data_IF_486581922797
#
_entry.id   IF_486581922797
#
_cell.length_a   1.000
_cell.length_b   1.000
_cell.length_c   1.000
_cell.angle_alpha   90.00
_cell.angle_beta   90.00
_cell.angle_gamma   90.00
#
_symmetry.space_group_name_H-M   'P 1'
#
loop_
_entity.id
_entity.type
_entity.pdbx_description
1 polymer ?
#
# COMPACT_ATOMS: atom_id res chain seq x y z
N UNK A 1 14.64 -35.01 -35.62
CA UNK A 1 15.20 -34.54 -34.48
C UNK A 1 13.79 -35.07 -33.58
N UNK A 2 13.95 -35.03 -32.32
CA UNK A 2 12.34 -34.78 -31.13
C UNK A 2 12.49 -33.41 -30.84
N UNK A 3 10.93 -32.57 -31.06
CA UNK A 3 10.60 -31.47 -30.85
C UNK A 3 10.63 -31.32 -29.25
N UNK A 4 10.79 -32.52 -28.19
CA UNK A 4 10.75 -32.46 -26.65
C UNK A 4 11.25 -31.95 -25.88
N UNK A 5 12.67 -31.95 -26.45
CA UNK A 5 14.17 -31.08 -25.52
C UNK A 5 14.09 -29.56 -25.38
N UNK A 6 13.11 -29.02 -25.42
CA UNK A 6 13.82 -27.65 -24.78
C UNK A 6 13.95 -27.78 -23.35
N UNK A 7 14.99 -27.48 -22.77
CA UNK A 7 15.47 -27.14 -21.45
C UNK A 7 14.89 -26.42 -20.75
N UNK A 8 14.65 -26.58 -19.64
CA UNK A 8 13.48 -25.73 -18.79
C UNK A 8 14.79 -24.07 -18.99
N UNK A 9 14.14 -23.04 -19.20
CA UNK A 9 14.87 -22.02 -19.19
C UNK A 9 15.07 -21.28 -17.79
N UNK A 10 14.26 -21.74 -16.64
CA UNK A 10 14.58 -21.68 -15.52
C UNK A 10 14.79 -23.33 -14.57
N UNK A 11 15.44 -22.96 -13.57
CA UNK A 11 16.28 -24.63 -12.95
C UNK A 11 15.86 -24.08 -11.68
N UNK A 12 14.87 -22.75 -11.27
CA UNK A 12 14.43 -22.56 -9.78
C UNK A 12 12.80 -23.78 -9.77
N UNK A 13 12.86 -24.07 -8.43
CA UNK A 13 11.52 -24.43 -8.10
C UNK A 13 10.46 -23.66 -8.11
N UNK A 14 9.08 -23.99 -8.51
CA UNK A 14 7.93 -22.44 -8.66
C UNK A 14 7.89 -22.54 -6.98
N UNK A 15 7.66 -21.23 -6.92
CA UNK A 15 6.98 -21.32 -5.18
C UNK A 15 5.99 -20.45 -5.32
N UNK A 16 4.82 -21.27 -4.98
CA UNK A 16 3.40 -20.53 -4.93
C UNK A 16 3.62 -19.23 -4.14
N UNK A 17 4.12 -19.48 -2.64
CA UNK A 17 4.00 -17.75 -2.06
C UNK A 17 4.72 -16.71 -2.65
N UNK A 18 6.13 -17.10 -3.42
CA UNK A 18 6.28 -15.99 -3.86
C UNK A 18 5.92 -15.19 -4.98
N UNK A 19 5.32 -16.37 -6.00
CA UNK A 19 4.34 -15.72 -6.49
C UNK A 19 2.76 -14.93 -6.35
N UNK A 20 2.38 -15.04 -5.48
CA UNK A 20 0.93 -14.29 -4.83
C UNK A 20 1.78 -13.54 -4.18
N UNK A 21 2.88 -12.69 -3.36
CA UNK A 21 3.58 -11.85 -3.52
C UNK A 21 4.26 -10.86 -4.77
N UNK A 22 4.00 -11.37 -5.58
CA UNK A 22 4.34 -10.55 -6.62
C UNK A 22 3.17 -10.15 -7.38
N UNK A 23 2.34 -10.89 -7.58
CA UNK A 23 1.03 -10.80 -8.24
C UNK A 23 0.40 -9.55 -6.94
N UNK A 24 0.40 -9.93 -5.87
CA UNK A 24 -0.11 -8.64 -5.06
C UNK A 24 0.25 -7.35 -4.82
N UNK A 25 1.73 -7.43 -5.42
CA UNK A 25 2.51 -5.92 -5.63
C UNK A 25 2.04 -5.20 -7.12
N UNK A 26 2.13 -6.64 -7.84
CA UNK A 26 1.78 -5.78 -9.19
C UNK A 26 0.15 -5.39 -9.18
N UNK A 27 -1.36 -5.79 -8.27
CA UNK A 27 -1.97 -4.94 -8.09
C UNK A 27 -1.96 -3.66 -7.95
N UNK A 28 -1.55 -3.54 -6.61
CA UNK A 28 -1.11 -2.83 -5.90
C UNK A 28 -0.20 -1.29 -6.88
N UNK A 29 0.81 -1.65 -7.64
CA UNK A 29 1.72 -0.75 -8.15
C UNK A 29 0.69 -0.27 -9.67
N UNK A 30 -0.25 -1.15 -10.02
CA UNK A 30 -1.08 -0.81 -11.45
C UNK A 30 -2.67 -0.53 -11.22
N UNK A 31 -2.54 -0.07 -9.67
CA UNK A 31 -3.78 0.02 -9.03
C UNK A 31 -5.46 -0.64 -9.61
N UNK A 32 -4.73 -2.27 -9.71
CA UNK A 32 -5.97 -2.88 -10.12
C UNK A 32 -7.13 -3.13 -8.87
N UNK A 33 -8.18 -3.41 -9.28
CA UNK A 33 -9.35 -4.31 -8.24
C UNK A 33 -8.55 -5.46 -8.00
N UNK A 34 -8.43 -5.97 -6.61
CA UNK A 34 -8.01 -7.29 -6.03
C UNK A 34 -8.74 -8.33 -6.86
N UNK A 35 -10.08 -7.83 -7.23
CA UNK A 35 -10.74 -9.13 -8.12
C UNK A 35 -10.51 -9.78 -9.51
N UNK A 36 -9.13 -8.94 -9.75
CA UNK A 36 -8.81 -9.25 -11.10
C UNK A 36 -7.91 -10.88 -11.33
N UNK A 37 -7.92 -10.64 -9.63
CA UNK A 37 -7.06 -12.28 -9.56
C UNK A 37 -7.82 -13.54 -9.70
N UNK A 38 -9.63 -13.32 -9.46
CA UNK A 38 -10.67 -13.97 -9.80
C UNK A 38 -10.54 -14.49 -11.46
N UNK A 39 -10.38 -13.68 -12.59
CA UNK A 39 -10.63 -13.60 -13.73
C UNK A 39 -10.22 -14.58 -14.42
N UNK A 40 -10.75 -16.02 -15.14
CA UNK A 40 -10.57 -17.00 -15.80
C UNK A 40 -9.29 -16.44 -17.09
N UNK A 41 -9.18 -15.56 -17.44
CA UNK A 41 -8.46 -15.24 -18.57
C UNK A 41 -7.37 -14.76 -17.85
N UNK A 42 -7.00 -14.45 -16.92
CA UNK A 42 -5.55 -14.15 -15.64
C UNK A 42 -5.35 -15.64 -15.56
N UNK A 43 -6.20 -16.27 -15.00
CA UNK A 43 -5.95 -17.97 -14.26
C UNK A 43 -5.48 -18.32 -15.60
N UNK A 44 -6.01 -18.96 -16.77
CA UNK A 44 -5.85 -19.31 -18.16
C UNK A 44 -4.52 -18.96 -18.15
N UNK A 45 -3.72 -17.77 -18.57
CA UNK A 45 -2.65 -17.22 -18.89
C UNK A 45 -1.65 -17.59 -17.85
N UNK A 46 -1.73 -17.85 -16.35
CA UNK A 46 -0.87 -18.56 -15.34
C UNK A 46 -0.62 -19.81 -15.82
N UNK A 47 -1.70 -20.64 -15.60
CA UNK A 47 -1.85 -22.12 -15.48
C UNK A 47 -0.90 -22.50 -17.03
N UNK A 48 -0.98 -21.74 -18.34
CA UNK A 48 -0.11 -21.66 -19.44
C UNK A 48 0.82 -21.74 -19.27
N UNK A 49 1.97 -21.12 -18.30
CA UNK A 49 2.82 -20.89 -18.07
C UNK A 49 3.24 -21.27 -17.19
N UNK A 50 2.71 -21.58 -15.78
CA UNK A 50 2.92 -21.86 -14.63
C UNK A 50 2.08 -23.54 -14.46
N UNK A 51 2.36 -24.90 -14.62
CA UNK A 51 1.65 -26.10 -14.27
C UNK A 51 0.95 -25.56 -12.51
N UNK A 52 1.74 -25.34 -11.77
CA UNK A 52 1.50 -25.60 -10.34
C UNK A 52 0.43 -24.46 -9.74
N UNK A 53 0.32 -23.80 -10.85
CA UNK A 53 -0.55 -22.39 -10.33
C UNK A 53 -1.67 -22.43 -9.90
N UNK A 54 -2.21 -22.17 -8.81
CA UNK A 54 -3.58 -22.11 -8.00
C UNK A 54 -4.11 -20.69 -7.70
N UNK A 55 -5.23 -20.87 -8.24
CA UNK A 55 -6.14 -19.96 -8.58
C UNK A 55 -6.27 -19.24 -7.14
N UNK A 56 -6.14 -17.66 -7.26
CA UNK A 56 -6.12 -16.97 -5.86
C UNK A 56 -7.50 -16.14 -5.98
N UNK A 57 -8.09 -16.04 -4.20
CA UNK A 57 -9.17 -15.26 -4.27
C UNK A 57 -8.68 -14.12 -4.01
N UNK A 58 -9.53 -13.28 -3.94
CA UNK A 58 -9.73 -11.45 -3.58
C UNK A 58 -8.98 -11.44 -2.11
N UNK A 59 -10.07 -12.62 -1.21
CA UNK A 59 -9.91 -11.69 0.19
C UNK A 59 -8.10 -12.55 0.26
N UNK A 60 -7.39 -13.86 -0.33
CA UNK A 60 -6.07 -14.19 -0.33
C UNK A 60 -5.33 -12.83 -0.86
N UNK A 61 -5.32 -12.24 -2.09
CA UNK A 61 -4.86 -10.98 -2.50
C UNK A 61 -4.96 -10.05 -1.93
N UNK A 62 -5.92 -9.57 -1.06
CA UNK A 62 -5.36 -8.31 0.10
C UNK A 62 -5.60 -9.20 1.65
N UNK A 63 -5.13 -10.19 1.73
CA UNK A 63 -4.71 -10.54 3.04
C UNK A 63 -2.69 -10.57 2.79
N UNK A 64 -2.33 -11.11 1.71
CA UNK A 64 -0.89 -10.84 1.28
C UNK A 64 -1.05 -9.28 0.96
N UNK A 65 -1.13 -8.45 0.04
CA UNK A 65 -1.29 -7.38 0.57
C UNK A 65 -1.24 -6.45 2.02
N UNK A 66 -2.32 -6.80 2.64
CA UNK A 66 -2.14 -6.06 3.96
C UNK A 66 -0.85 -6.65 4.88
N UNK A 67 -0.06 -7.64 4.99
CA UNK A 67 0.85 -8.27 5.25
C UNK A 67 2.34 -7.56 4.59
N UNK A 68 1.62 -7.62 3.45
CA UNK A 68 3.36 -6.73 2.82
C UNK A 68 3.21 -4.45 3.66
N UNK A 69 1.83 -4.45 3.37
CA UNK A 69 2.06 -3.30 3.99
C UNK A 69 2.12 -3.16 5.57
N UNK A 70 1.90 -3.92 6.35
CA UNK A 70 2.12 -4.02 7.83
C UNK A 70 3.93 -4.15 8.06
N UNK A 71 4.59 -4.84 7.12
CA UNK A 71 5.84 -5.15 7.55
C UNK A 71 6.72 -4.21 6.59
N UNK A 72 5.90 -3.87 5.68
CA UNK A 72 6.85 -2.42 5.19
C UNK A 72 6.46 -1.25 6.57
N UNK A 73 5.67 -0.64 6.89
CA UNK A 73 5.16 -0.05 7.93
C UNK A 73 6.13 -0.43 9.66
N UNK A 74 6.47 -1.89 9.62
CA UNK A 74 6.91 -2.04 10.47
C UNK A 74 8.48 -1.54 10.55
N UNK A 75 8.75 -2.07 9.43
CA UNK A 75 10.31 -1.70 8.75
C UNK A 75 10.35 -0.13 9.00
N UNK A 76 9.49 0.73 8.32
CA UNK A 76 9.29 2.18 8.68
C UNK A 76 9.85 2.81 9.78
N UNK A 77 8.67 2.40 10.90
CA UNK A 77 8.90 2.74 12.35
C UNK A 77 10.47 2.43 12.79
N UNK A 78 10.37 1.14 12.44
CA UNK A 78 12.01 0.87 13.56
C UNK A 78 13.24 1.94 12.42
N UNK A 79 13.07 2.08 11.17
CA UNK A 79 13.95 3.32 11.16
C UNK A 79 14.06 4.61 11.42
N UNK A 80 12.56 4.90 11.60
CA UNK A 80 11.99 6.37 12.30
C UNK A 80 13.05 6.56 13.99
N UNK A 81 12.68 5.41 14.26
CA UNK A 81 13.30 5.65 15.62
C UNK A 81 14.83 5.53 15.80
N UNK A 82 15.71 5.53 14.84
CA UNK A 82 16.70 5.71 14.88
C UNK A 82 17.12 6.94 14.29
N UNK A 83 16.07 8.47 13.64
CA UNK A 83 16.69 9.24 13.23
C UNK A 83 16.69 10.26 14.62
N UNK A 84 17.43 11.61 14.23
CA UNK A 84 17.47 12.10 15.17
C UNK A 84 16.63 13.12 15.17
N UNK A 85 16.12 13.73 13.72
CA UNK A 85 15.58 14.69 13.28
C UNK A 85 14.29 14.77 12.33
N UNK A 86 13.18 14.24 12.54
CA UNK A 86 11.97 14.46 11.61
C UNK A 86 11.14 15.17 11.33
N UNK A 87 10.91 16.12 10.23
CA UNK A 87 9.79 16.77 10.36
C UNK A 87 8.51 16.59 9.87
N UNK A 88 7.50 16.76 10.34
CA UNK A 88 6.12 16.64 9.72
C UNK A 88 5.28 17.54 9.38
N UNK A 89 4.59 17.30 8.04
CA UNK A 89 3.75 18.19 7.25
C UNK A 89 2.43 17.20 7.18
N UNK A 90 1.29 18.13 7.73
CA UNK A 90 0.06 17.27 7.36
C UNK A 90 -0.38 18.28 6.18
N UNK A 91 -1.01 17.63 5.30
CA UNK A 91 -2.18 17.94 4.06
C UNK A 91 -3.65 17.62 4.30
N UNK A 92 -4.42 18.39 4.19
CA UNK A 92 -5.81 18.31 4.18
C UNK A 92 -6.47 18.00 2.91
N UNK A 93 -7.15 17.50 2.70
CA UNK A 93 -7.72 16.83 1.38
C UNK A 93 -9.20 16.29 1.38
N UNK A 94 -10.19 16.68 0.79
CA UNK A 94 -11.41 15.97 0.70
C UNK A 94 -11.59 15.94 -0.70
N UNK A 95 -12.18 14.50 -0.18
CA UNK A 95 -12.75 13.34 -1.53
C UNK A 95 -13.98 13.63 -2.21
N UNK A 96 -13.44 14.48 -3.54
CA UNK A 96 -14.80 14.76 -4.70
C UNK A 96 -15.59 14.04 -4.23
N UNK A 97 -15.90 13.07 -4.02
CA UNK A 97 -17.13 11.57 -4.13
C UNK A 97 -17.58 11.41 -3.08
N UNK A 98 -17.43 11.56 -2.04
CA UNK A 98 -17.47 11.32 -0.67
C UNK A 98 -17.90 12.25 0.70
N UNK A 99 -17.62 13.26 0.03
CA UNK A 99 -17.91 14.09 1.15
C UNK A 99 -16.72 13.96 2.37
N UNK A 100 -15.44 13.32 2.26
CA UNK A 100 -14.66 12.51 3.60
C UNK A 100 -13.40 13.45 2.97
N UNK A 101 -13.79 14.10 4.35
CA UNK A 101 -12.51 14.83 4.59
C UNK A 101 -11.02 14.19 5.68
N UNK A 102 -10.18 14.16 5.04
CA UNK A 102 -9.01 13.51 5.39
C UNK A 102 -7.40 14.23 5.08
N UNK A 103 -6.72 13.87 6.29
CA UNK A 103 -5.46 14.40 6.78
C UNK A 103 -4.08 13.61 6.43
N UNK A 104 -3.52 13.60 5.60
CA UNK A 104 -2.51 13.25 5.40
C UNK A 104 -1.17 13.38 5.80
N UNK A 105 -0.22 12.68 6.84
CA UNK A 105 0.77 12.75 7.61
C UNK A 105 2.13 12.16 7.00
N UNK A 106 2.78 13.24 6.80
CA UNK A 106 3.96 13.39 5.37
C UNK A 106 4.93 13.26 6.52
N UNK A 107 6.18 12.51 6.95
CA UNK A 107 7.58 12.59 7.29
C UNK A 107 8.52 12.98 6.47
N UNK A 108 8.98 13.81 6.77
CA UNK A 108 10.32 14.00 6.23
C UNK A 108 12.07 14.17 6.96
N UNK A 109 13.00 13.57 6.43
CA UNK A 109 14.06 13.23 7.32
C UNK A 109 14.99 12.96 6.29
N UNK A 110 16.41 13.45 6.70
CA UNK A 110 17.94 13.11 5.72
C UNK A 110 18.24 11.58 6.48
N UNK A 111 18.44 10.90 5.46
CA UNK A 111 19.03 9.36 5.87
C UNK A 111 20.80 9.68 6.25
N UNK A 112 21.37 8.49 6.59
CA UNK A 112 22.50 7.90 6.62
C UNK A 112 23.03 8.15 5.40
N UNK A 113 22.67 8.42 4.19
CA UNK A 113 23.27 9.29 2.75
C UNK A 113 23.20 10.34 2.54
N UNK A 114 22.76 11.21 3.72
CA UNK A 114 22.53 12.44 3.64
C UNK A 114 21.59 13.30 2.43
N UNK A 115 20.25 11.87 1.90
CA UNK A 115 19.61 11.84 0.91
C UNK A 115 18.01 12.60 2.15
N UNK A 116 17.23 13.11 1.00
CA UNK A 116 16.17 14.07 1.44
C UNK A 116 15.13 13.00 1.43
N UNK A 117 14.35 12.23 2.73
CA UNK A 117 13.53 11.47 2.43
C UNK A 117 12.31 11.94 2.84
N UNK A 118 11.26 11.44 2.27
CA UNK A 118 9.88 12.28 2.17
C UNK A 118 8.89 10.56 1.72
N UNK A 119 8.22 10.45 3.03
CA UNK A 119 7.09 9.55 3.15
C UNK A 119 5.94 9.75 4.14
N UNK A 120 5.02 9.30 3.43
CA UNK A 120 3.37 9.07 4.19
C UNK A 120 3.52 8.30 5.36
N UNK A 121 2.86 9.06 6.65
CA UNK A 121 2.97 7.88 7.68
C UNK A 121 1.59 7.34 7.64
N UNK A 122 1.06 8.28 8.11
CA UNK A 122 -0.81 8.13 8.26
C UNK A 122 -1.28 9.14 7.33
N UNK A 123 -3.14 8.14 7.19
CA UNK A 123 -4.00 8.70 6.41
C UNK A 123 -4.98 8.79 7.90
N UNK A 124 -5.39 9.89 8.29
CA UNK A 124 -6.53 10.46 9.58
C UNK A 124 -8.12 10.75 8.93
N UNK A 125 -9.00 10.19 8.77
CA UNK A 125 -10.21 10.69 8.81
C UNK A 125 -10.50 11.88 9.37
N UNK A 126 -10.83 12.75 8.89
CA UNK A 126 -11.43 14.09 9.46
C UNK A 126 -13.01 14.10 9.18
N UNK A 127 -13.16 13.68 10.80
CA UNK A 127 -15.10 14.00 10.82
C UNK A 127 -15.11 15.40 10.13
N UNK A 128 -16.53 15.97 9.43
CA UNK A 128 -16.40 17.18 8.95
C UNK A 128 -17.40 17.47 10.86
N UNK A 129 -16.68 18.71 10.90
CA UNK A 129 -16.90 19.38 12.22
C UNK A 129 -18.01 19.96 12.19
N UNK A 130 -19.01 20.02 13.05
CA UNK A 130 -20.01 20.66 13.33
C UNK A 130 -19.65 22.27 13.19
N UNK A 131 -20.12 23.09 12.37
CA UNK A 131 -19.86 24.50 11.66
C UNK A 131 -18.96 25.54 12.33
N UNK A 132 -18.61 25.40 13.95
CA UNK A 132 -18.15 26.20 14.27
C UNK A 132 -16.35 25.98 14.77
N UNK A 133 -15.69 24.83 15.24
CA UNK A 133 -14.46 24.61 15.50
C UNK A 133 -13.48 24.43 14.51
N UNK A 134 -13.05 24.97 13.92
CA UNK A 134 -11.55 25.07 13.31
C UNK A 134 -10.76 25.84 13.47
N UNK A 135 -10.86 26.59 14.05
CA UNK A 135 -10.16 27.91 14.61
C UNK A 135 -9.18 27.79 16.09
N UNK A 136 -9.67 27.30 16.96
CA UNK A 136 -8.93 27.05 17.80
C UNK A 136 -9.03 25.80 18.34
N UNK A 137 -7.27 25.62 18.64
CA UNK A 137 -6.70 24.06 19.32
C UNK A 137 -6.48 22.93 18.82
N UNK A 138 -5.81 22.78 17.87
CA UNK A 138 -4.79 21.19 17.95
C UNK A 138 -3.55 20.87 18.57
N UNK A 139 -3.70 20.44 20.12
CA UNK A 139 -2.11 20.34 20.58
C UNK A 139 -2.24 18.98 20.25
N UNK A 140 -0.62 19.66 19.53
CA UNK A 140 0.06 18.20 19.27
C UNK A 140 0.09 16.98 19.61
N UNK A 141 -0.81 16.38 21.28
CA UNK A 141 -0.72 15.60 21.80
C UNK A 141 -1.86 15.04 21.84
N UNK A 142 -3.35 14.80 21.33
CA UNK A 142 -4.03 14.06 21.30
C UNK A 142 -4.49 13.10 20.13
N UNK A 143 -3.99 12.99 18.88
CA UNK A 143 -3.97 12.08 18.25
C UNK A 143 -3.97 10.71 18.23
N UNK A 144 -2.87 10.41 19.24
CA UNK A 144 -2.56 8.97 19.72
C UNK A 144 -2.78 8.42 20.00
N UNK A 145 -4.54 8.34 20.33
CA UNK A 145 -5.46 7.37 21.06
C UNK A 145 -6.70 7.24 20.77
N UNK A 146 -7.24 6.62 19.32
CA UNK A 146 -8.58 6.44 18.70
C UNK A 146 -8.35 5.05 18.07
N UNK A 147 -8.85 4.34 18.60
CA UNK A 147 -8.85 3.04 18.15
C UNK A 147 -9.48 2.73 16.60
N UNK A 148 -8.97 1.59 15.87
CA UNK A 148 -9.68 1.05 14.71
C UNK A 148 -11.41 0.81 14.47
N UNK A 149 -11.85 1.21 14.12
CA UNK A 149 -13.19 0.86 13.85
C UNK A 149 -13.50 1.30 12.33
N UNK A 150 -13.14 -0.08 11.05
CA UNK A 150 -14.47 -0.10 10.24
C UNK A 150 -14.53 0.68 9.16
N UNK A 151 -13.72 1.32 8.09
CA UNK A 151 -14.67 1.85 6.92
C UNK A 151 -14.04 1.05 5.64
N UNK A 152 -14.69 1.08 4.68
CA UNK A 152 -14.72 0.04 3.29
C UNK A 152 -13.28 0.82 2.45
N UNK A 153 -12.20 -0.57 2.38
CA UNK A 153 -11.35 -0.94 2.30
C UNK A 153 -10.56 -0.65 0.58
N UNK A 154 -11.72 -0.49 -0.06
CA UNK A 154 -10.91 0.26 -1.58
C UNK A 154 -10.72 1.84 -1.90
N UNK A 155 -11.14 2.52 -1.17
CA UNK A 155 -10.92 3.90 -1.43
C UNK A 155 -9.98 4.52 -1.09
N UNK A 156 -10.01 3.85 0.31
CA UNK A 156 -8.43 4.79 1.10
C UNK A 156 -7.14 4.24 0.75
N UNK A 157 -7.15 2.69 -0.17
CA UNK A 157 -6.04 2.24 -0.90
C UNK A 157 -5.92 2.84 -1.64
N UNK A 158 -6.80 3.10 -2.77
CA UNK A 158 -6.64 4.07 -4.20
C UNK A 158 -5.53 5.44 -3.40
N UNK A 159 -6.11 6.09 -2.68
CA UNK A 159 -5.37 7.53 -2.61
C UNK A 159 -4.46 7.56 -1.66
N UNK A 160 -3.96 5.79 -0.82
CA UNK A 160 -2.66 5.72 -0.30
C UNK A 160 -1.52 5.55 -1.50
N UNK A 161 -2.18 4.57 -2.22
CA UNK A 161 -1.33 4.25 -3.46
C UNK A 161 -0.98 4.81 -4.32
N UNK A 162 -1.69 5.99 -4.90
CA UNK A 162 -1.44 6.90 -6.01
C UNK A 162 -0.81 8.30 -4.98
N UNK A 163 -0.35 8.30 -3.80
CA UNK A 163 0.49 9.20 -3.56
C UNK A 163 2.04 8.33 -2.82
N UNK A 164 1.66 7.27 -2.72
CA UNK A 164 2.91 6.20 -2.06
C UNK A 164 3.74 5.90 -3.27
N UNK A 165 3.26 5.72 -4.49
CA UNK A 165 3.84 5.17 -5.97
C UNK A 165 4.70 6.18 -6.60
N UNK A 166 3.78 7.38 -6.79
CA UNK A 166 4.36 8.49 -7.58
C UNK A 166 5.75 8.86 -6.93
N UNK A 167 6.75 9.13 -7.35
CA UNK A 167 7.65 9.77 -7.06
C UNK A 167 7.30 11.24 -7.51
N UNK A 168 7.42 12.24 -6.13
CA UNK A 168 6.75 13.71 -6.76
C UNK A 168 7.88 14.03 -7.30
N UNK A 169 7.39 14.38 -8.82
CA UNK A 169 8.88 15.15 -9.39
C UNK A 169 7.88 16.82 -8.72
N UNK A 170 9.56 17.35 -8.10
CA UNK A 170 10.05 18.57 -7.42
C UNK A 170 9.59 19.38 -8.47
#
# INVERSE_FOLDING_TARGET
MDPSSCPSLYSGKFDMEQMKESLAHWIMMHQHPFSIVEKDELNLFCRRGMPEWRVMTRNTAKAHWINVYESKKKKLKGLLKNMNKISLTTDCGKSNNQKIEYMVIIGHWIDQNWQLQKRVLNFVHILPPPVEVLKLQMPFGVAWRIGESRVRSTLYLRLMLQQMIQPLKI
#
